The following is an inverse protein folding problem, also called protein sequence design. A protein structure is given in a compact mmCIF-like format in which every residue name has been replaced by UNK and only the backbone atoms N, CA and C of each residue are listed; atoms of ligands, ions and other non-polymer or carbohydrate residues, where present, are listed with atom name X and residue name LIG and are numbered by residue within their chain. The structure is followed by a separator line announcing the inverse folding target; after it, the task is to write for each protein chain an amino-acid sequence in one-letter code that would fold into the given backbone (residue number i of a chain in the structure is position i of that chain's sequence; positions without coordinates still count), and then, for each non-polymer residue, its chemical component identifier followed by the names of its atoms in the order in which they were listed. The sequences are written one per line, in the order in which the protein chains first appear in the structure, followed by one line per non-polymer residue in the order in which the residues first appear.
data_IF_599117615410
#
_entry.id   IF_599117615410
#
_cell.length_a   1.000
_cell.length_b   1.000
_cell.length_c   1.000
_cell.angle_alpha   90.00
_cell.angle_beta   90.00
_cell.angle_gamma   90.00
#
_symmetry.space_group_name_H-M   'P 1'
#
loop_
_entity.id
_entity.type
_entity.pdbx_description
1 polymer ?
#
# COMPACT_ATOMS: atom_id res chain seq x y z
N UNK A 1 -23.37 2.70 27.13
CA UNK A 1 -21.52 2.37 27.50
C UNK A 1 -21.11 1.04 26.46
N UNK A 2 -21.13 1.69 25.45
CA UNK A 2 -20.49 0.82 24.05
C UNK A 2 -19.15 -0.13 24.48
N UNK A 3 -19.21 -1.25 24.41
CA UNK A 3 -18.15 -2.30 25.23
C UNK A 3 -17.20 -1.82 23.79
N UNK A 4 -15.79 -1.85 24.37
CA UNK A 4 -15.15 -1.67 23.23
C UNK A 4 -15.00 -2.39 22.03
N UNK A 5 -15.10 -1.72 20.80
CA UNK A 5 -14.70 -3.39 20.13
C UNK A 5 -13.26 -3.84 20.24
N UNK A 6 -13.25 -5.57 20.35
CA UNK A 6 -12.69 -6.48 20.24
C UNK A 6 -11.43 -5.96 19.15
N UNK A 7 -9.93 -5.35 19.35
CA UNK A 7 -9.26 -4.62 19.06
C UNK A 7 -8.09 -5.98 18.63
N UNK A 8 -7.96 -7.03 17.30
CA UNK A 8 -6.91 -7.51 16.95
C UNK A 8 -5.82 -7.17 16.79
N UNK A 9 -5.07 -8.05 17.52
CA UNK A 9 -3.48 -8.11 17.83
C UNK A 9 -2.72 -8.95 16.87
N UNK A 10 -2.38 -8.01 16.00
CA UNK A 10 -1.14 -8.62 14.88
C UNK A 10 0.31 -8.73 15.51
N UNK A 11 0.65 -9.86 15.72
CA UNK A 11 2.13 -10.07 16.05
C UNK A 11 2.75 -9.71 15.16
N UNK A 12 4.79 -9.63 14.96
CA UNK A 12 5.54 -9.93 14.21
C UNK A 12 5.71 -10.93 13.60
N UNK A 13 5.19 -12.27 14.29
CA UNK A 13 5.10 -13.43 13.64
C UNK A 13 4.19 -13.58 12.71
N UNK A 14 2.89 -13.08 13.21
CA UNK A 14 1.55 -13.67 12.22
C UNK A 14 2.06 -12.63 11.00
N UNK A 15 2.66 -11.48 11.31
CA UNK A 15 2.70 -10.74 10.20
C UNK A 15 3.82 -10.81 9.24
N UNK A 16 4.64 -11.36 9.89
CA UNK A 16 5.93 -12.47 8.64
C UNK A 16 5.22 -13.65 7.97
N UNK A 17 4.40 -14.36 8.65
CA UNK A 17 3.62 -15.20 7.95
C UNK A 17 2.66 -14.36 7.07
N UNK A 18 1.85 -13.27 6.97
CA UNK A 18 0.76 -12.80 6.30
C UNK A 18 1.67 -12.50 5.13
N UNK A 19 2.72 -11.45 5.45
CA UNK A 19 3.26 -11.25 3.73
C UNK A 19 4.01 -12.02 3.46
N UNK A 20 4.04 -13.31 3.81
CA UNK A 20 5.21 -14.16 2.75
C UNK A 20 3.79 -15.13 2.38
N UNK A 21 2.93 -15.21 2.48
CA UNK A 21 1.46 -15.61 1.94
C UNK A 21 1.24 -14.75 1.33
N UNK A 22 1.11 -13.36 1.47
CA UNK A 22 0.92 -12.65 0.36
C UNK A 22 1.95 -12.33 -0.85
N UNK A 23 2.90 -12.69 -0.35
CA UNK A 23 3.97 -12.48 -1.81
C UNK A 23 3.75 -13.81 -2.61
N UNK A 24 3.55 -14.89 -2.03
CA UNK A 24 3.22 -16.58 -2.50
C UNK A 24 2.07 -15.98 -3.42
N UNK A 25 0.99 -15.39 -3.28
CA UNK A 25 -0.12 -15.45 -3.78
C UNK A 25 0.27 -14.88 -5.19
N UNK A 26 1.29 -13.16 -5.26
CA UNK A 26 1.36 -12.76 -6.24
C UNK A 26 2.09 -13.83 -7.42
N UNK A 27 3.31 -14.16 -6.88
CA UNK A 27 4.11 -15.28 -7.18
C UNK A 27 3.26 -16.27 -8.54
N UNK A 28 2.35 -16.58 -7.29
CA UNK A 28 1.55 -18.03 -8.34
C UNK A 28 0.43 -17.34 -9.34
N UNK A 29 -0.10 -16.09 -9.02
CA UNK A 29 -1.00 -15.23 -9.99
C UNK A 29 0.16 -15.12 -11.17
N UNK A 30 1.56 -15.70 -11.74
CA UNK A 30 2.29 -15.17 -12.98
C UNK A 30 2.25 -13.32 -13.18
N UNK A 31 1.83 -12.77 -12.08
CA UNK A 31 1.95 -11.08 -12.05
C UNK A 31 4.22 -11.34 -11.58
N UNK A 32 4.64 -10.05 -12.67
CA UNK A 32 5.81 -10.09 -11.93
C UNK A 32 6.35 -8.24 -11.77
N UNK A 33 6.09 -8.26 -10.59
CA UNK A 33 6.15 -6.59 -10.35
C UNK A 33 7.37 -6.42 -10.76
N UNK A 34 7.83 -5.57 -11.43
CA UNK A 34 9.44 -4.86 -11.30
C UNK A 34 9.32 -3.55 -10.39
N UNK A 35 8.37 -3.29 -9.55
CA UNK A 35 8.25 -1.33 -9.04
C UNK A 35 7.17 -2.39 -7.39
N UNK A 36 7.30 -1.55 -6.70
CA UNK A 36 6.60 -1.87 -5.28
C UNK A 36 6.33 -0.90 -4.84
N UNK A 37 4.76 -0.43 -4.89
CA UNK A 37 4.74 0.76 -4.38
C UNK A 37 4.15 0.70 -3.30
N UNK A 38 4.57 1.58 -1.78
CA UNK A 38 3.73 1.42 -0.55
C UNK A 38 3.32 2.67 -0.52
N UNK A 39 1.94 2.35 0.01
CA UNK A 39 1.10 3.82 0.66
C UNK A 39 1.63 4.10 2.28
N UNK A 40 2.37 5.17 2.28
CA UNK A 40 2.93 5.21 3.55
C UNK A 40 1.83 5.87 4.25
N UNK A 41 1.52 5.48 5.84
CA UNK A 41 2.75 4.88 6.70
C UNK A 41 2.69 3.60 6.98
N UNK A 42 0.91 2.86 6.56
CA UNK A 42 0.64 1.83 6.74
C UNK A 42 1.70 0.73 6.09
N UNK A 43 1.91 1.19 4.45
CA UNK A 43 2.29 0.55 3.56
C UNK A 43 3.36 0.20 3.52
N UNK A 44 4.43 0.73 4.82
CA UNK A 44 5.42 0.76 4.67
C UNK A 44 6.82 -0.61 4.80
N UNK A 45 5.78 -1.49 6.04
CA UNK A 45 6.69 -2.70 6.10
C UNK A 45 5.49 -3.86 4.99
N UNK A 46 4.50 -3.77 4.92
CA UNK A 46 3.92 -4.30 3.69
C UNK A 46 4.81 -3.95 2.48
N UNK A 47 5.32 -3.19 2.03
CA UNK A 47 6.47 -2.82 0.77
C UNK A 47 7.59 -3.30 0.67
N UNK A 48 8.10 -3.28 2.58
CA UNK A 48 8.87 -3.77 2.47
C UNK A 48 9.53 -5.18 2.43
N UNK A 49 8.45 -6.04 3.03
CA UNK A 49 8.93 -7.46 2.77
C UNK A 49 8.11 -7.73 1.89
N UNK A 50 7.25 -7.85 1.03
CA UNK A 50 6.98 -8.12 0.04
C UNK A 50 7.86 -7.63 -1.08
N UNK A 51 8.58 -6.87 -1.45
CA UNK A 51 9.69 -6.30 -2.08
C UNK A 51 10.59 -7.48 -1.95
N UNK A 52 11.00 -7.58 -0.13
CA UNK A 52 12.58 -8.57 0.20
C UNK A 52 11.97 -10.11 -0.61
N UNK A 53 10.78 -10.67 -0.27
CA UNK A 53 10.44 -11.81 -0.83
C UNK A 53 10.18 -12.25 -2.40
N UNK A 54 9.94 -11.03 -3.47
CA UNK A 54 9.85 -11.10 -4.30
C UNK A 54 11.27 -10.88 -5.45
N UNK A 55 12.21 -10.90 -4.26
CA UNK A 55 13.52 -9.88 -4.91
C UNK A 55 13.40 -8.88 -6.06
N UNK A 56 12.57 -7.87 -5.66
CA UNK A 56 12.06 -6.58 -6.11
C UNK A 56 13.29 -5.49 -5.64
N UNK A 57 13.86 -4.83 -6.12
CA UNK A 57 14.72 -3.97 -5.97
C UNK A 57 14.41 -2.33 -5.71
N UNK A 58 13.56 -2.34 -6.92
CA UNK A 58 12.51 -1.13 -6.96
C UNK A 58 11.33 -0.97 -5.94
N UNK A 59 11.62 0.03 -4.65
CA UNK A 59 10.70 0.12 -4.16
C UNK A 59 10.59 1.65 -3.47
N UNK A 60 9.05 1.89 -4.19
CA UNK A 60 9.04 3.63 -3.72
C UNK A 60 8.20 3.96 -2.62
N UNK A 61 7.56 5.06 -1.79
CA UNK A 61 6.80 4.94 -0.63
C UNK A 61 6.06 6.54 -1.49
N UNK A 62 4.65 6.71 -1.50
CA UNK A 62 3.78 8.20 -1.52
C UNK A 62 3.39 8.02 -0.02
N UNK A 63 2.85 9.10 0.60
CA UNK A 63 2.35 9.89 1.57
C UNK A 63 0.93 9.91 0.86
N UNK A 64 -0.49 9.79 1.04
CA UNK A 64 -1.52 10.18 1.04
C UNK A 64 -1.91 10.92 2.23
N UNK A 65 -2.64 11.88 2.07
CA UNK A 65 -3.50 12.67 2.91
C UNK A 65 -5.18 12.53 2.67
N UNK A 66 -5.60 12.48 3.57
CA UNK A 66 -7.14 12.86 3.78
C UNK A 66 -6.76 14.14 4.54
N UNK A 67 -7.12 15.06 3.12
CA UNK A 67 -7.61 16.29 3.92
C UNK A 67 -8.71 16.67 4.76
N UNK A 68 -8.55 15.96 6.18
CA UNK A 68 -9.90 16.56 6.75
C UNK A 68 -9.49 18.42 7.35
N UNK A 69 -9.78 19.01 6.03
CA UNK A 69 -10.23 20.60 7.18
C UNK A 69 -10.87 20.61 8.19
N UNK A 70 -10.67 21.66 9.10
CA UNK A 70 -11.94 21.64 10.28
C UNK A 70 -13.20 21.99 9.62
N UNK A 71 -14.32 21.38 9.53
CA UNK A 71 -15.22 21.63 8.83
C UNK A 71 -15.81 20.84 7.63
N UNK A 72 -14.93 20.70 6.53
CA UNK A 72 -14.72 20.25 5.67
C UNK A 72 -14.40 18.80 4.93
N UNK A 73 -15.01 17.90 4.57
CA UNK A 73 -14.28 16.26 4.12
C UNK A 73 -14.38 16.64 2.57
N UNK A 74 -12.63 16.73 2.18
CA UNK A 74 -12.75 16.23 0.74
C UNK A 74 -13.01 14.49 0.39
N UNK A 75 -13.80 14.82 -0.31
CA UNK A 75 -14.24 13.29 -0.89
C UNK A 75 -13.19 12.48 -1.47
N UNK A 76 -12.14 13.24 -2.23
CA UNK A 76 -10.95 12.59 -2.01
C UNK A 76 -9.48 12.78 -1.68
N UNK A 77 -8.72 11.58 -1.54
CA UNK A 77 -7.35 11.27 -1.04
C UNK A 77 -6.30 12.76 -2.04
N UNK A 78 -5.10 12.73 -1.20
CA UNK A 78 -4.10 13.30 -2.00
C UNK A 78 -3.39 12.77 -2.03
N UNK A 79 -2.25 12.92 -3.27
CA UNK A 79 -1.19 12.76 -2.59
C UNK A 79 0.07 13.68 -2.03
N UNK A 80 1.18 13.50 -1.93
CA UNK A 80 1.86 14.61 -0.79
C UNK A 80 3.11 14.40 -2.43
N UNK A 81 3.88 15.83 -1.98
CA UNK A 81 4.99 15.51 -3.01
C UNK A 81 6.09 14.91 -1.87
N UNK A 82 7.41 14.51 -2.55
CA UNK A 82 7.45 14.55 -3.78
C UNK A 82 6.69 13.10 -4.97
N UNK A 83 5.98 13.20 -5.76
CA UNK A 83 5.32 12.06 -6.33
C UNK A 83 5.89 11.78 -7.42
N UNK A 84 5.79 10.63 -7.38
CA UNK A 84 6.71 9.45 -8.79
C UNK A 84 5.92 10.07 -10.29
N UNK A 85 7.10 10.35 -10.87
CA UNK A 85 7.09 10.34 -12.09
C UNK A 85 6.23 9.46 -13.00
N UNK A 86 5.06 10.28 -12.93
CA UNK A 86 4.46 8.96 -14.09
C UNK A 86 4.66 8.52 -15.30
N UNK A 87 5.86 9.29 -16.36
CA UNK A 87 6.23 8.74 -17.36
C UNK A 87 7.40 7.89 -16.90
N UNK A 88 8.14 7.97 -15.96
CA UNK A 88 9.01 7.04 -15.51
C UNK A 88 8.83 5.53 -15.04
N UNK A 89 7.48 5.18 -14.79
CA UNK A 89 6.55 4.21 -14.17
C UNK A 89 5.39 3.73 -15.46
N UNK A 90 5.54 4.49 -16.64
CA UNK A 90 4.82 4.64 -17.83
C UNK A 90 4.99 3.03 -17.86
N UNK A 91 4.26 2.24 -18.34
CA UNK A 91 4.71 0.59 -18.32
C UNK A 91 5.46 -0.47 -17.33
N UNK A 92 5.74 0.19 -16.47
CA UNK A 92 5.96 -0.65 -15.13
C UNK A 92 4.96 -1.69 -14.35
N UNK A 93 5.07 -2.91 -14.30
CA UNK A 93 4.74 -3.74 -13.62
C UNK A 93 4.58 -3.19 -11.75
N UNK A 94 3.57 -2.20 -11.66
CA UNK A 94 3.49 -1.88 -10.17
C UNK A 94 2.39 -2.89 -9.65
N UNK A 95 3.10 -3.11 -8.12
CA UNK A 95 2.41 -3.74 -7.22
C UNK A 95 2.40 -2.79 -5.74
N UNK A 96 1.04 -2.32 -5.76
CA UNK A 96 1.09 -1.03 -4.70
C UNK A 96 0.39 -1.80 -3.50
N UNK A 97 0.76 -1.96 -2.31
CA UNK A 97 0.76 -1.97 -0.88
C UNK A 97 0.35 -1.37 0.35
N UNK A 98 -0.54 -1.70 0.85
CA UNK A 98 -0.81 -0.89 2.29
C UNK A 98 -1.00 -1.75 3.30
N UNK A 99 -1.29 -1.50 4.49
CA UNK A 99 -1.67 -1.83 5.40
C UNK A 99 -2.99 -2.77 5.95
N UNK A 100 -4.04 -1.80 5.31
CA UNK A 100 -5.09 -2.06 5.70
C UNK A 100 -6.06 -1.23 4.20
N UNK A 101 -7.08 -1.67 3.45
CA UNK A 101 -7.56 -1.15 2.70
C UNK A 101 -9.08 -0.95 3.23
N UNK A 102 -9.67 0.17 3.76
CA UNK A 102 -11.00 0.13 4.15
C UNK A 102 -11.84 0.44 3.31
N UNK A 103 -12.11 1.16 2.80
CA UNK A 103 -13.11 1.93 1.69
C UNK A 103 -12.44 1.49 0.04
N UNK A 104 -10.88 1.25 0.14
CA UNK A 104 -10.86 1.06 -1.29
C UNK A 104 -10.23 2.51 -2.14
N UNK A 105 -10.50 3.69 -1.57
CA UNK A 105 -10.50 4.78 -1.97
C UNK A 105 -9.10 5.42 -2.17
N UNK A 106 -8.12 5.12 -1.44
CA UNK A 106 -6.60 4.90 -1.39
C UNK A 106 -5.96 3.97 -2.85
N UNK A 107 -6.84 2.75 -2.66
CA UNK A 107 -5.79 2.23 -3.96
C UNK A 107 -6.08 2.62 -5.37
N UNK A 108 -7.69 2.65 -4.94
CA UNK A 108 -7.88 3.41 -6.94
C UNK A 108 -7.54 4.11 -7.58
N UNK A 109 -7.43 5.21 -6.36
CA UNK A 109 -6.45 6.67 -6.72
C UNK A 109 -5.26 6.59 -7.43
N UNK A 110 -4.56 5.37 -6.61
CA UNK A 110 -2.89 5.32 -7.00
C UNK A 110 -2.81 4.26 -8.01
N UNK A 111 -4.29 3.63 -8.31
CA UNK A 111 -3.92 2.63 -9.43
C UNK A 111 -4.58 3.79 -10.91
N UNK A 112 -5.12 4.40 -10.82
CA UNK A 112 -6.14 5.61 -11.44
C UNK A 112 -5.04 6.40 -12.63
N UNK A 113 -3.50 6.62 -11.16
CA UNK A 113 -2.28 7.41 -11.61
C UNK A 113 -1.21 6.99 -12.27
N UNK A 114 -1.49 5.20 -11.71
CA UNK A 114 0.24 5.27 -12.00
C UNK A 114 -0.52 4.34 -13.59
#
# INVERSE_FOLDING_TARGET
MVAPAEREVLTWETFGEASRALAQQVADSGYRPNIILGIARGGLLPAATIAYALDVKNVFMISVEFYTGVDERLDFPVMLPPLLNAVEIAGAHLLVTDDVADTGGTLKMVKDFC
#
